data_IF_124098589429
#
_entry.id   IF_124098589429
#
_cell.length_a   1.000
_cell.length_b   1.000
_cell.length_c   1.000
_cell.angle_alpha   90.00
_cell.angle_beta   90.00
_cell.angle_gamma   90.00
#
_symmetry.space_group_name_H-M   'P 1'
#
loop_
_entity.id
_entity.type
_entity.pdbx_description
1 polymer ?
#
# COMPACT_ATOMS: atom_id res chain seq x y z
N UNK A 1 -12.66 -4.22 8.18
CA UNK A 1 -12.13 -4.62 6.96
C UNK A 1 -11.70 -5.90 7.15
N UNK A 2 -12.33 -7.24 6.54
CA UNK A 2 -11.35 -8.67 6.15
C UNK A 2 -10.65 -8.39 5.08
N UNK A 3 -10.22 -9.14 4.53
CA UNK A 3 -9.33 -9.49 3.19
C UNK A 3 -9.96 -9.18 2.54
N UNK A 4 -9.39 -8.56 1.28
CA UNK A 4 -9.56 -8.62 0.14
C UNK A 4 -10.08 -9.71 -1.09
N UNK A 5 -11.05 -10.32 -0.88
CA UNK A 5 -11.22 -11.58 -1.30
C UNK A 5 -11.76 -11.88 -3.31
N UNK A 6 -12.18 -10.41 -3.38
CA UNK A 6 -13.16 -10.08 -4.61
C UNK A 6 -12.14 -9.46 -5.50
N UNK A 7 -12.28 -9.41 -6.82
CA UNK A 7 -11.21 -8.82 -8.08
C UNK A 7 -11.31 -6.93 -7.52
N UNK A 8 -12.90 -6.73 -6.96
CA UNK A 8 -13.15 -5.27 -6.48
C UNK A 8 -13.17 -4.77 -5.26
N UNK A 9 -12.08 -5.76 -4.48
CA UNK A 9 -12.21 -5.82 -2.83
C UNK A 9 -11.14 -4.52 -2.83
N UNK A 10 -11.38 -3.66 -1.63
CA UNK A 10 -10.46 -2.76 -1.01
C UNK A 10 -9.96 -3.26 -0.01
N UNK A 11 -8.32 -2.23 -0.02
CA UNK A 11 -7.65 -2.68 1.40
C UNK A 11 -7.65 -1.54 1.60
N UNK A 12 -7.10 -1.63 2.92
CA UNK A 12 -6.62 -0.27 3.70
C UNK A 12 -5.40 0.68 3.37
N UNK A 13 -5.46 1.58 3.91
CA UNK A 13 -3.85 2.34 3.67
C UNK A 13 -3.80 3.05 4.63
N UNK A 14 -2.25 2.63 5.35
CA UNK A 14 -1.87 3.16 6.79
C UNK A 14 -0.81 3.55 6.63
N UNK A 15 -0.62 4.66 7.66
CA UNK A 15 0.72 5.31 8.47
C UNK A 15 0.55 4.68 9.81
N UNK A 16 2.13 5.31 10.64
CA UNK A 16 2.61 4.23 11.79
C UNK A 16 2.10 5.32 12.55
N UNK A 17 1.97 5.08 13.64
CA UNK A 17 1.14 5.90 14.67
C UNK A 17 2.70 6.22 16.13
N UNK A 18 2.25 7.04 17.26
CA UNK A 18 3.50 6.67 18.07
C UNK A 18 3.69 5.32 18.86
N UNK A 19 2.88 4.73 18.90
CA UNK A 19 2.70 3.70 19.75
C UNK A 19 3.43 2.63 18.60
N UNK A 20 3.90 2.49 17.35
CA UNK A 20 4.80 1.36 16.74
C UNK A 20 5.65 1.43 17.56
N UNK A 21 6.08 -0.43 17.26
CA UNK A 21 6.77 -0.53 17.99
C UNK A 21 8.25 -0.36 17.05
N UNK A 22 9.84 -0.10 17.57
CA UNK A 22 10.91 0.20 17.02
C UNK A 22 11.47 -0.84 15.71
N UNK A 23 10.59 -2.52 16.24
CA UNK A 23 11.62 -3.20 14.70
C UNK A 23 10.44 -3.27 14.03
N UNK A 24 9.12 -2.77 14.09
CA UNK A 24 8.01 -2.79 12.87
C UNK A 24 8.64 -1.08 12.03
N UNK A 25 8.43 -0.40 12.82
CA UNK A 25 9.16 1.08 12.20
C UNK A 25 10.13 0.99 11.65
N UNK A 26 11.52 0.32 12.01
CA UNK A 26 12.91 0.07 11.51
C UNK A 26 12.19 -0.91 10.03
N UNK A 27 11.06 -1.68 9.58
CA UNK A 27 10.70 -2.14 8.24
C UNK A 27 10.22 -1.03 7.28
N UNK A 28 9.52 -0.75 8.07
CA UNK A 28 8.49 0.49 6.88
C UNK A 28 9.41 1.93 6.68
N UNK A 29 10.21 1.93 7.32
CA UNK A 29 11.36 3.34 7.88
C UNK A 29 11.18 3.65 5.76
N UNK A 30 11.67 4.87 5.69
CA UNK A 30 11.94 5.43 4.69
C UNK A 30 10.59 5.45 3.14
N UNK A 31 9.35 6.11 4.37
CA UNK A 31 8.13 6.48 3.24
C UNK A 31 7.31 5.60 2.74
N UNK A 32 7.75 4.12 3.21
CA UNK A 32 6.84 2.70 2.70
C UNK A 32 5.51 3.60 2.16
N UNK A 33 4.65 2.49 1.81
CA UNK A 33 3.38 2.36 1.10
C UNK A 33 3.04 1.22 2.16
N UNK A 34 1.74 1.59 2.72
CA UNK A 34 1.63 0.38 3.78
C UNK A 34 -0.03 -0.02 3.45
N UNK A 35 -0.10 -1.59 3.00
CA UNK A 35 -1.60 -1.62 2.80
C UNK A 35 -1.61 -2.69 3.15
N UNK A 36 -3.14 -3.29 3.78
CA UNK A 36 -3.75 -4.05 4.39
C UNK A 36 -5.06 -4.64 5.04
N UNK A 37 -5.19 -5.31 6.00
CA UNK A 37 -6.65 -5.34 6.35
C UNK A 37 -6.54 -6.03 7.83
N UNK A 38 -7.73 -5.84 8.06
CA UNK A 38 -7.96 -6.24 9.81
C UNK A 38 -8.27 -7.99 10.16
N UNK A 39 -7.24 -8.48 11.00
CA UNK A 39 -8.01 -10.17 11.65
C UNK A 39 -9.43 -9.94 12.40
N UNK A 40 -9.79 -10.86 12.40
CA UNK A 40 -10.54 -11.09 13.43
C UNK A 40 -10.05 -11.33 14.68
N UNK A 41 -8.79 -11.33 14.97
CA UNK A 41 -8.09 -11.41 16.46
C UNK A 41 -7.37 -10.24 17.11
N UNK A 42 -8.33 -9.22 16.25
CA UNK A 42 -8.15 -7.48 16.45
C UNK A 42 -6.31 -7.25 16.06
N UNK A 43 -5.69 -8.17 15.07
CA UNK A 43 -4.56 -7.74 14.85
C UNK A 43 -4.96 -7.27 12.96
N UNK A 44 -4.07 -6.62 12.49
CA UNK A 44 -3.60 -5.94 10.78
C UNK A 44 -2.79 -6.88 10.60
N UNK A 45 -3.16 -7.86 9.30
CA UNK A 45 -2.20 -8.22 8.14
C UNK A 45 -1.80 -7.05 7.22
N UNK A 46 -0.63 -6.72 6.77
CA UNK A 46 -0.17 -5.50 6.53
C UNK A 46 1.03 -6.26 5.32
N UNK A 47 0.89 -5.20 4.15
CA UNK A 47 2.17 -5.42 3.13
C UNK A 47 2.50 -3.96 2.89
N UNK A 48 3.53 -4.22 2.20
CA UNK A 48 4.66 -2.93 2.49
C UNK A 48 5.20 -2.41 0.97
N UNK A 49 5.78 -1.39 0.95
CA UNK A 49 6.39 -1.36 -0.23
C UNK A 49 7.67 -0.41 0.28
N UNK A 50 9.28 -0.46 0.20
CA UNK A 50 9.57 0.76 -0.02
C UNK A 50 11.10 1.09 -0.52
N UNK A 51 10.41 0.49 -1.61
CA UNK A 51 11.50 0.63 -2.60
C UNK A 51 12.99 -0.06 -2.45
N UNK A 52 13.17 -0.99 -1.50
CA UNK A 52 14.55 -1.05 -1.07
C UNK A 52 15.59 -1.25 -2.10
N UNK A 53 15.23 -1.94 -3.13
CA UNK A 53 16.22 -2.24 -4.81
C UNK A 53 16.48 -0.80 -5.51
N UNK A 54 15.84 0.41 -5.20
CA UNK A 54 16.10 1.40 -6.10
C UNK A 54 15.50 1.29 -7.63
N UNK A 55 14.58 0.23 -7.35
CA UNK A 55 13.17 0.18 -8.54
C UNK A 55 12.95 2.24 -9.28
N UNK A 56 13.60 2.30 -10.74
CA UNK A 56 13.04 3.63 -11.19
C UNK A 56 11.48 3.68 -11.04
N UNK A 57 11.27 2.62 -11.56
CA UNK A 57 9.57 2.74 -11.57
C UNK A 57 8.59 2.73 -10.52
N UNK A 58 9.19 2.86 -8.94
CA UNK A 58 8.57 2.84 -7.51
C UNK A 58 9.01 3.85 -6.90
N UNK A 59 9.49 5.52 -7.42
CA UNK A 59 9.84 6.28 -7.03
C UNK A 59 8.27 7.13 -6.44
N UNK A 60 7.67 6.85 -6.54
CA UNK A 60 6.48 7.76 -6.48
C UNK A 60 5.56 7.02 -5.29
N UNK A 61 4.63 7.45 -4.41
CA UNK A 61 4.07 6.80 -3.20
C UNK A 61 3.25 5.38 -3.53
N UNK A 62 2.40 6.56 -4.28
CA UNK A 62 1.05 5.47 -5.17
C UNK A 62 1.85 4.34 -5.92
N UNK A 63 3.32 3.98 -6.54
CA UNK A 63 3.43 3.43 -7.21
C UNK A 63 4.06 2.17 -5.95
N UNK A 64 4.30 2.74 -5.17
CA UNK A 64 4.50 1.72 -4.15
C UNK A 64 2.90 0.94 -3.56
N UNK A 65 2.37 1.62 -3.26
CA UNK A 65 1.02 1.29 -2.69
C UNK A 65 0.57 0.38 -3.42
N UNK A 66 0.65 0.49 -4.86
CA UNK A 66 -0.33 -0.76 -5.76
C UNK A 66 1.09 -1.84 -5.84
N UNK A 67 2.15 -1.33 -5.74
CA UNK A 67 2.61 -2.45 -5.57
C UNK A 67 2.63 -3.68 -4.52
N UNK A 68 2.71 -3.06 -3.01
CA UNK A 68 1.96 -3.71 -1.95
C UNK A 68 0.20 -4.34 -2.24
N UNK A 69 -0.28 -3.44 -3.09
CA UNK A 69 -1.98 -4.14 -2.82
C UNK A 69 -1.57 -5.44 -3.80
N UNK A 70 -0.99 -4.89 -5.02
CA UNK A 70 -1.07 -6.43 -6.10
C UNK A 70 -0.60 -7.58 -5.63
N UNK A 71 0.69 -7.75 -4.21
CA UNK A 71 0.79 -8.53 -3.50
C UNK A 71 0.08 -9.05 -2.57
N UNK A 72 -1.10 -8.51 -1.85
CA UNK A 72 -1.86 -8.58 -1.06
C UNK A 72 -3.06 -9.36 -1.54
N UNK A 73 -3.49 -8.80 -2.71
CA UNK A 73 -4.51 -9.52 -3.64
C UNK A 73 -3.85 -11.20 -3.72
N UNK A 74 -2.88 -11.14 -4.47
CA UNK A 74 -2.30 -12.02 -4.42
C UNK A 74 -1.98 -13.11 -3.34
N UNK A 75 -2.26 -12.76 -2.66
CA UNK A 75 -1.46 -13.42 -1.55
C UNK A 75 -0.07 -13.81 -0.94
N UNK A 76 0.71 -13.42 -1.99
CA UNK A 76 2.30 -13.57 -2.26
C UNK A 76 2.96 -13.47 -1.07
N UNK A 77 3.56 -14.96 -0.77
CA UNK A 77 5.00 -15.45 0.29
C UNK A 77 5.93 -13.80 -0.30
N UNK A 78 5.97 -13.22 0.99
CA UNK A 78 6.98 -12.33 0.56
C UNK A 78 7.44 -11.59 1.87
N UNK A 79 8.81 -11.40 1.88
CA UNK A 79 9.69 -10.29 3.10
C UNK A 79 8.68 -9.38 3.76
N UNK A 80 7.99 -8.62 2.60
CA UNK A 80 7.16 -7.29 2.91
C UNK A 80 5.91 -7.52 3.44
N UNK A 81 5.46 -8.17 4.67
CA UNK A 81 4.34 -8.89 4.84
C UNK A 81 4.83 -9.44 6.71
N UNK A 82 3.74 -8.53 7.12
CA UNK A 82 3.81 -8.82 8.95
C UNK A 82 2.37 -9.01 9.49
N UNK A 83 2.05 -9.29 10.37
CA UNK A 83 1.05 -8.86 11.47
C UNK A 83 1.39 -8.32 12.68
N UNK A 84 0.50 -7.37 12.69
CA UNK A 84 0.54 -6.42 13.62
C UNK A 84 -0.47 -6.07 14.59
N UNK A 85 -0.12 -5.16 15.93
CA UNK A 85 -1.35 -4.50 16.28
C UNK A 85 -1.80 -3.25 15.44
N UNK A 86 -3.26 -3.62 15.76
CA UNK A 86 -4.04 -2.35 15.24
C UNK A 86 -3.83 -0.98 15.54
N UNK A 87 -3.38 -0.84 17.09
CA UNK A 87 -2.71 0.17 17.67
C UNK A 87 -1.38 1.24 16.93
N UNK A 88 -0.10 0.13 16.35
CA UNK A 88 0.60 0.91 15.82
C UNK A 88 0.41 1.77 14.71
N UNK A 89 -0.73 1.38 13.80
CA UNK A 89 -1.36 2.19 12.79
C UNK A 89 -2.71 2.93 12.88
N UNK A 90 -2.45 3.96 12.28
CA UNK A 90 -3.48 4.63 12.04
C UNK A 90 -4.24 4.38 9.89
N UNK A 91 -5.57 4.00 10.14
CA UNK A 91 -6.02 4.45 8.97
C UNK A 91 -5.83 5.44 7.88
N UNK A 92 -5.38 5.90 6.57
CA UNK A 92 -5.23 7.38 6.11
C UNK A 92 -6.20 7.12 4.75
N UNK A 93 -6.97 6.07 4.26
CA UNK A 93 -6.92 5.48 3.38
C UNK A 93 -7.63 4.19 2.50
N UNK A 94 -7.87 4.26 1.33
CA UNK A 94 -8.10 2.70 0.66
C UNK A 94 -7.35 2.49 -0.84
N UNK A 95 -7.17 1.73 -0.78
CA UNK A 95 -6.74 0.95 -2.45
C UNK A 95 -7.68 0.00 -2.41
N UNK A 96 -7.93 -0.23 -4.37
CA UNK A 96 -8.40 -0.77 -4.72
C UNK A 96 -8.13 -1.34 -6.16
N UNK A 97 -8.66 -2.42 -7.28
CA UNK A 97 -8.00 -2.34 -8.55
C UNK A 97 -8.47 -0.97 -9.48
N UNK A 98 -9.28 0.18 -9.40
CA UNK A 98 -9.71 1.12 -9.60
C UNK A 98 -8.84 2.41 -9.32
N UNK A 99 -7.39 2.26 -7.93
CA UNK A 99 -6.90 3.50 -7.64
C UNK A 99 -6.93 3.23 -6.30
N UNK A 100 -5.91 4.87 -5.85
CA UNK A 100 -6.30 4.90 -4.64
C UNK A 100 -7.21 6.26 -3.79
N UNK A 101 -7.63 5.68 -2.76
CA UNK A 101 -8.18 7.11 -2.16
C UNK A 101 -7.66 7.41 -0.72
N UNK A 102 -7.09 8.66 -0.62
CA UNK A 102 -6.47 9.09 1.04
C UNK A 102 -8.02 10.15 1.29
N UNK A 103 -7.80 9.64 2.39
CA UNK A 103 -8.95 10.54 3.38
C UNK A 103 -8.22 11.41 4.57
N UNK A 104 -6.73 11.46 4.70
CA UNK A 104 -5.85 12.13 5.75
C UNK A 104 -4.76 12.22 5.07
N UNK A 105 -5.06 13.49 3.87
CA UNK A 105 -3.58 13.49 3.10
C UNK A 105 -2.40 13.93 4.35
N UNK A 106 -3.05 14.92 5.35
CA UNK A 106 -1.86 15.45 6.04
C UNK A 106 -1.33 14.68 7.07
N UNK A 107 -1.90 13.43 7.38
CA UNK A 107 -1.25 12.26 8.25
C UNK A 107 -0.18 11.75 7.15
N UNK A 108 -0.78 11.34 6.07
CA UNK A 108 0.08 10.76 4.71
C UNK A 108 1.43 11.49 4.80
N UNK A 109 1.49 13.06 4.74
CA UNK A 109 2.16 13.87 4.32
C UNK A 109 3.19 13.78 5.89
N UNK A 110 2.69 14.22 6.67
CA UNK A 110 3.64 14.29 7.85
C UNK A 110 4.12 12.47 8.31
N UNK A 111 3.75 11.72 7.80
CA UNK A 111 4.71 10.56 7.79
C UNK A 111 5.86 10.04 6.86
N UNK A 112 5.48 10.78 5.28
CA UNK A 112 6.49 10.65 4.58
C UNK A 112 7.95 12.08 5.09
N UNK A 113 7.07 13.29 5.48
CA UNK A 113 8.29 14.07 6.08
C UNK A 113 9.15 13.60 6.39
N UNK A 114 8.58 13.30 7.61
CA UNK A 114 9.78 12.30 8.85
C UNK A 114 10.53 11.10 8.50
N UNK A 115 10.29 10.42 7.24
CA UNK A 115 10.93 9.56 6.59
C UNK A 115 11.46 9.99 5.41
N UNK A 116 12.09 11.22 5.66
CA UNK A 116 12.70 12.01 4.16
C UNK A 116 12.27 11.85 2.89
N UNK A 117 11.40 11.52 2.25
CA UNK A 117 10.04 10.76 1.59
C UNK A 117 9.02 11.86 1.16
N UNK A 118 9.27 13.15 1.57
CA UNK A 118 8.03 14.20 0.94
C UNK A 118 8.15 14.31 -0.73
N UNK A 119 9.06 14.38 -1.20
CA UNK A 119 8.76 14.31 -2.43
C UNK A 119 8.31 13.26 -3.19
N UNK A 120 8.11 12.05 -2.95
CA UNK A 120 7.67 10.64 -3.12
C UNK A 120 5.77 11.04 -2.97
N UNK A 121 5.59 12.24 -2.32
CA UNK A 121 3.75 12.35 -1.90
C UNK A 121 3.03 11.76 -3.28
N UNK A 122 1.64 11.85 -3.39
CA UNK A 122 0.99 11.95 -4.45
C UNK A 122 0.33 13.01 -4.36
N UNK A 123 0.06 13.90 -5.28
CA UNK A 123 -0.10 15.35 -5.97
C UNK A 123 -1.53 15.29 -5.53
N UNK A 124 -2.36 14.47 -5.46
CA UNK A 124 -3.86 14.65 -5.40
C UNK A 124 -4.39 13.40 -4.26
N UNK A 125 -5.79 13.42 -3.75
CA UNK A 125 -5.72 12.35 -2.63
C UNK A 125 -6.56 11.33 -3.57
N UNK A 126 -7.29 11.63 -4.54
CA UNK A 126 -7.76 10.42 -5.60
C UNK A 126 -6.93 10.39 -6.45
N UNK A 127 -6.35 9.15 -6.72
CA UNK A 127 -5.32 8.86 -7.93
C UNK A 127 -6.37 7.02 -8.15
N UNK A 128 -6.74 7.71 -9.76
CA UNK A 128 -6.84 6.55 -10.32
C UNK A 128 -6.04 5.81 -11.35
N UNK A 129 -5.91 4.73 -11.43
CA UNK A 129 -5.18 3.73 -12.11
C UNK A 129 -5.81 3.86 -13.65
N UNK A 130 -5.15 3.64 -14.64
CA UNK A 130 -5.35 3.22 -16.04
C UNK A 130 -5.72 1.94 -16.04
N UNK A 131 -6.53 1.60 -16.89
CA UNK A 131 -7.52 0.44 -16.93
C UNK A 131 -6.13 -0.71 -17.70
N UNK A 132 -6.25 -1.85 -17.15
CA UNK A 132 -5.70 -2.73 -17.78
C UNK A 132 -5.72 -2.71 -19.19
N UNK A 133 -4.65 -2.78 -20.26
CA UNK A 133 -4.78 -2.58 -22.14
C UNK A 133 -5.86 -3.94 -22.03
N UNK A 134 -6.61 -3.80 -22.90
CA UNK A 134 -7.57 -5.12 -23.27
C UNK A 134 -6.34 -6.27 -23.78
N UNK A 135 -6.96 -7.07 -23.32
CA UNK A 135 -6.29 -8.48 -24.43
C UNK A 135 -5.94 -8.48 -25.75
N UNK A 136 -4.60 -8.53 -26.06
CA UNK A 136 -4.05 -8.22 -27.43
C UNK A 136 -4.73 -9.87 -27.89
N UNK A 137 -6.07 -9.43 -29.11
CA UNK A 137 -6.15 -10.52 -29.33
C UNK A 137 -5.41 -11.14 -30.58
N UNK A 138 -4.68 -12.55 -30.00
CA UNK A 138 -4.21 -13.00 -31.03
C UNK A 138 -4.94 -13.48 -32.26
N UNK A 139 -4.73 -13.32 -33.48
CA UNK A 139 -5.09 -13.19 -34.43
C UNK A 139 -4.23 -14.62 -35.15
N UNK A 140 -4.85 -15.88 -34.50
CA UNK A 140 -4.25 -16.93 -35.45
C UNK A 140 -4.42 -16.38 -37.30
N UNK A 141 -3.60 -16.56 -37.81
CA UNK A 141 -3.20 -16.25 -39.11
C UNK A 141 -3.33 -18.26 -39.07
N UNK A 142 -4.17 -18.67 -40.56
CA UNK A 142 -3.88 -20.16 -40.88
C UNK A 142 -3.34 -20.69 -41.74
#
# INVERSE_FOLDING_TARGET
MGRPDEPDGRAALFVPTSAIKEETLTAVRKGAAIVGFGNHDRTLTIYYESNRFNEPTLVKWEQKARKAFERLLDNLPTTSKMTVKMEHFEQVGYVSAKGIIIRRMEKLRGWLEKSDALETAPEAETIEWAPPPPPKKIVADD
#
